data_IF_863704523078
#
_entry.id   IF_863704523078
#
_cell.length_a   1.000
_cell.length_b   1.000
_cell.length_c   1.000
_cell.angle_alpha   90.00
_cell.angle_beta   90.00
_cell.angle_gamma   90.00
#
_symmetry.space_group_name_H-M   'P 1'
#
loop_
_entity.id
_entity.type
_entity.pdbx_description
1 polymer ?
#
# COMPACT_ATOMS: atom_id res chain seq x y z
N UNK A 1 -6.34 6.32 22.74
CA UNK A 1 -5.72 6.53 21.76
C UNK A 1 -7.10 6.14 20.80
N UNK A 2 -6.69 6.59 19.65
CA UNK A 2 -7.64 6.06 18.52
C UNK A 2 -6.80 5.19 17.20
N UNK A 3 -7.64 3.86 17.16
CA UNK A 3 -6.81 3.14 15.63
C UNK A 3 -7.56 2.69 14.87
N UNK A 4 -7.36 3.10 13.73
CA UNK A 4 -8.28 3.57 12.66
C UNK A 4 -7.94 2.41 11.63
N UNK A 5 -8.79 1.57 10.95
CA UNK A 5 -8.13 0.43 10.00
C UNK A 5 -8.28 1.24 8.66
N UNK A 6 -7.59 0.78 7.73
CA UNK A 6 -7.40 1.41 6.26
C UNK A 6 -7.60 0.72 5.12
N UNK A 7 -8.41 -0.74 5.33
CA UNK A 7 -8.92 -1.36 4.74
C UNK A 7 -10.06 -1.02 3.52
N UNK A 8 -10.45 0.31 4.15
CA UNK A 8 -11.67 0.77 3.07
C UNK A 8 -12.63 1.45 3.79
N UNK A 9 -13.06 0.80 4.92
CA UNK A 9 -13.84 0.68 6.11
C UNK A 9 -13.38 1.72 7.46
N UNK A 10 -13.84 2.41 7.35
CA UNK A 10 -13.09 3.25 8.79
C UNK A 10 -13.59 3.13 10.20
N UNK A 11 -13.21 1.80 10.51
CA UNK A 11 -13.63 1.04 11.89
C UNK A 11 -12.69 1.85 12.37
N UNK A 12 -13.26 2.58 13.63
CA UNK A 12 -13.13 3.41 14.65
C UNK A 12 -12.79 2.75 16.12
N UNK A 13 -11.43 2.14 16.50
CA UNK A 13 -11.57 1.67 17.99
C UNK A 13 -11.07 2.47 19.03
N UNK A 14 -11.00 2.52 19.91
CA UNK A 14 -10.88 2.96 21.13
C UNK A 14 -9.72 2.53 22.35
N UNK A 15 -8.52 2.04 21.61
CA UNK A 15 -7.64 1.57 22.70
C UNK A 15 -7.06 2.34 24.13
N UNK A 16 -7.59 1.89 25.36
CA UNK A 16 -6.89 2.75 26.29
C UNK A 16 -5.54 3.08 26.89
N UNK A 17 -4.32 2.76 26.14
CA UNK A 17 -2.92 2.95 25.81
C UNK A 17 -2.40 2.67 24.99
N UNK A 18 -1.01 2.99 25.30
CA UNK A 18 0.19 2.69 23.89
C UNK A 18 0.10 0.95 24.36
N UNK A 19 0.37 0.27 25.61
CA UNK A 19 0.48 -0.75 25.24
C UNK A 19 -0.98 -1.74 25.04
N UNK A 20 -1.87 -1.22 25.05
CA UNK A 20 -2.87 -2.00 24.88
C UNK A 20 -3.49 -2.03 23.24
N UNK A 21 -2.56 -0.80 22.31
CA UNK A 21 -2.33 -0.57 21.09
C UNK A 21 -1.55 -1.51 20.08
N UNK A 22 0.25 -1.59 21.13
CA UNK A 22 1.30 -2.51 20.49
C UNK A 22 0.79 -3.89 20.68
N UNK A 23 -0.25 -4.35 22.08
CA UNK A 23 -0.92 -5.90 21.70
C UNK A 23 -1.96 -6.16 20.55
N UNK A 24 -2.49 -4.95 20.60
CA UNK A 24 -3.43 -4.96 19.65
C UNK A 24 -3.26 -5.55 17.89
N UNK A 25 -2.00 -4.17 17.72
CA UNK A 25 -1.51 -4.67 16.17
C UNK A 25 -0.44 -5.63 16.03
N UNK A 26 -0.22 -6.45 17.33
CA UNK A 26 1.82 -7.33 17.54
C UNK A 26 2.78 -6.40 17.37
N UNK A 27 3.02 -5.51 17.70
CA UNK A 27 4.20 -5.05 17.22
C UNK A 27 4.74 -3.98 18.73
N UNK A 28 6.05 -3.76 18.60
CA UNK A 28 6.74 -3.27 19.92
C UNK A 28 6.23 -2.43 20.45
N UNK A 29 6.43 -1.87 21.53
CA UNK A 29 5.32 -0.44 21.87
C UNK A 29 6.86 0.95 21.20
N UNK A 30 7.63 0.88 21.09
CA UNK A 30 8.57 1.91 20.30
C UNK A 30 8.27 2.35 19.30
N UNK A 31 7.68 0.92 18.41
CA UNK A 31 7.05 1.31 17.50
C UNK A 31 5.39 1.86 17.37
N UNK A 32 4.94 1.92 17.81
CA UNK A 32 3.77 2.94 18.40
C UNK A 32 4.28 3.79 18.31
N UNK A 33 4.89 4.35 19.78
CA UNK A 33 5.44 5.41 19.78
C UNK A 33 5.95 6.79 18.73
N UNK A 34 6.66 5.95 17.58
CA UNK A 34 7.12 6.33 16.27
C UNK A 34 6.33 6.28 15.23
N UNK A 35 5.15 6.19 15.00
CA UNK A 35 3.84 6.38 14.54
C UNK A 35 2.45 7.01 15.14
N UNK A 36 2.39 7.32 16.38
CA UNK A 36 1.33 7.90 16.77
C UNK A 36 1.37 9.26 15.91
N UNK A 37 0.37 9.99 15.91
CA UNK A 37 -0.13 11.20 15.23
C UNK A 37 0.67 11.33 13.99
N UNK A 38 0.95 10.66 13.19
CA UNK A 38 1.52 10.41 12.32
C UNK A 38 1.02 9.91 10.83
N UNK A 39 1.11 10.98 9.94
CA UNK A 39 0.09 11.01 8.36
C UNK A 39 0.95 10.19 7.21
N UNK A 40 1.33 8.81 7.81
CA UNK A 40 2.53 8.25 6.93
C UNK A 40 1.75 7.16 6.26
N UNK A 41 1.83 7.05 4.68
CA UNK A 41 1.32 6.55 4.24
C UNK A 41 1.16 5.26 4.28
N UNK A 42 -0.02 4.58 4.41
CA UNK A 42 0.54 2.92 4.75
C UNK A 42 0.00 2.54 6.04
N UNK A 43 0.53 3.24 7.08
CA UNK A 43 0.01 3.72 8.45
C UNK A 43 1.28 1.91 8.76
N UNK A 44 0.91 1.39 10.47
CA UNK A 44 1.30 0.20 10.51
C UNK A 44 0.20 -0.77 10.35
N UNK A 45 0.70 -1.73 9.25
CA UNK A 45 -0.20 -2.83 9.19
C UNK A 45 -1.57 -2.57 8.20
N UNK A 46 -1.45 -0.99 7.91
CA UNK A 46 -2.64 -0.63 7.32
C UNK A 46 -3.66 0.57 8.44
N UNK A 47 -3.21 -0.21 9.35
CA UNK A 47 -3.70 0.61 10.85
C UNK A 47 -3.01 2.38 11.27
N UNK A 48 -3.68 3.32 11.03
CA UNK A 48 -3.60 4.31 11.93
C UNK A 48 -3.60 4.86 13.14
N UNK A 49 -2.74 5.77 14.09
CA UNK A 49 -3.02 5.71 15.34
C UNK A 49 -2.99 7.09 15.90
N UNK A 50 -3.99 7.23 16.69
CA UNK A 50 -3.91 8.87 16.61
C UNK A 50 -4.27 8.91 18.60
N UNK A 51 -3.23 9.92 19.77
CA UNK A 51 -3.46 10.27 20.71
C UNK A 51 -4.99 11.07 20.76
N UNK A 52 -5.68 11.45 20.03
CA UNK A 52 -6.55 12.09 19.63
C UNK A 52 -7.91 11.95 18.84
N UNK A 53 -9.12 12.38 19.25
CA UNK A 53 -10.10 11.51 17.79
C UNK A 53 -10.17 12.68 17.04
N UNK A 54 -10.14 12.13 15.46
CA UNK A 54 -9.81 13.05 13.98
C UNK A 54 -11.33 13.65 14.40
N UNK A 55 -11.57 14.71 13.81
CA UNK A 55 -13.11 15.81 13.25
C UNK A 55 -12.90 15.16 11.62
N UNK A 56 -14.24 15.35 11.25
CA UNK A 56 -14.75 15.08 9.88
C UNK A 56 -13.29 15.65 8.79
N UNK A 57 -12.76 17.17 9.07
CA UNK A 57 -11.43 17.39 8.08
C UNK A 57 -10.49 16.37 7.83
N UNK A 58 -10.11 15.98 9.48
CA UNK A 58 -9.05 15.38 9.51
C UNK A 58 -9.21 13.55 9.08
N UNK A 59 -10.76 13.15 9.00
CA UNK A 59 -10.57 12.36 8.42
C UNK A 59 -11.02 11.96 6.79
N UNK A 60 -11.26 13.14 6.16
CA UNK A 60 -11.29 13.45 4.82
C UNK A 60 -9.93 13.47 4.42
N UNK A 61 -8.72 13.88 4.96
CA UNK A 61 -7.39 14.64 4.72
C UNK A 61 -6.67 12.78 5.20
N UNK A 62 -7.29 12.00 6.15
CA UNK A 62 -6.70 10.68 6.05
C UNK A 62 -7.02 9.75 4.79
N UNK A 63 -8.63 9.64 4.80
CA UNK A 63 -9.08 9.11 3.62
C UNK A 63 -8.29 9.80 2.16
N UNK A 64 -7.52 11.01 1.84
CA UNK A 64 -7.05 11.36 1.13
C UNK A 64 -5.92 10.58 0.84
N UNK A 65 -5.27 10.51 2.43
CA UNK A 65 -3.62 9.59 2.33
C UNK A 65 -3.77 7.93 2.01
N UNK A 66 -4.84 7.40 2.54
CA UNK A 66 -5.49 6.39 1.85
C UNK A 66 -5.94 5.81 0.90
N UNK A 67 -6.00 6.70 -0.08
CA UNK A 67 -6.49 6.87 -1.38
C UNK A 67 -5.29 7.01 -2.49
N UNK A 68 -4.23 7.76 -2.17
CA UNK A 68 -3.14 7.27 -2.35
C UNK A 68 -2.50 6.37 -2.30
N UNK A 69 -3.02 5.65 -1.61
CA UNK A 69 -2.50 4.23 -1.63
C UNK A 69 -2.69 3.41 -2.81
N UNK A 70 -3.93 3.49 -3.47
CA UNK A 70 -4.58 2.99 -4.93
C UNK A 70 -3.95 2.60 -6.09
N UNK A 71 -2.87 2.90 -5.79
CA UNK A 71 -1.31 1.74 -6.80
C UNK A 71 -2.03 0.66 -7.05
N UNK A 72 -3.21 0.13 -6.56
CA UNK A 72 -3.92 -1.59 -7.13
C UNK A 72 -5.06 -0.64 -8.00
N UNK A 73 -5.14 0.18 -8.40
CA UNK A 73 -6.12 0.47 -9.11
C UNK A 73 -5.52 1.04 -10.84
N UNK A 74 -4.36 1.84 -10.80
CA UNK A 74 -3.58 2.13 -11.69
C UNK A 74 -3.93 0.84 -12.93
N UNK A 75 -4.50 1.62 -14.09
CA UNK A 75 -3.49 0.45 -15.65
C UNK A 75 -2.51 0.50 -15.66
N UNK A 76 -1.82 -0.96 -16.05
CA UNK A 76 -0.94 -1.43 -15.59
C UNK A 76 0.26 -1.91 -17.17
N UNK A 77 0.90 -1.31 -17.58
CA UNK A 77 1.20 -1.97 -18.97
C UNK A 77 2.72 -2.66 -18.75
N UNK A 78 2.59 -4.00 -19.15
CA UNK A 78 4.03 -4.81 -19.18
C UNK A 78 4.12 -4.87 -20.25
N UNK A 79 5.89 -4.92 -20.53
CA UNK A 79 6.17 -4.96 -21.76
C UNK A 79 7.34 -6.11 -21.27
N UNK A 80 7.59 -6.43 -22.50
CA UNK A 80 9.26 -7.43 -22.67
C UNK A 80 10.41 -6.27 -22.56
N UNK A 81 11.20 -6.84 -21.82
CA UNK A 81 12.24 -5.97 -21.24
C UNK A 81 13.21 -6.34 -22.56
N UNK A 82 13.10 -7.34 -23.05
CA UNK A 82 14.27 -7.69 -24.30
C UNK A 82 13.99 -6.80 -25.79
N UNK A 83 12.24 -6.94 -26.07
CA UNK A 83 11.99 -6.55 -27.34
C UNK A 83 11.55 -5.37 -27.27
N UNK A 84 10.96 -4.68 -25.59
CA UNK A 84 10.12 -3.14 -25.68
C UNK A 84 8.49 -3.56 -26.29
N UNK A 85 8.16 -4.90 -26.57
CA UNK A 85 7.07 -5.49 -27.09
C UNK A 85 5.97 -5.21 -25.94
N UNK A 86 4.92 -4.89 -25.98
CA UNK A 86 3.63 -5.43 -24.94
C UNK A 86 3.32 -6.55 -25.15
N UNK A 87 3.25 -6.94 -24.12
CA UNK A 87 3.27 -8.52 -23.68
C UNK A 87 1.21 -8.68 -23.38
N UNK A 88 0.27 -8.00 -23.09
CA UNK A 88 -0.69 -7.93 -23.19
C UNK A 88 -1.35 -6.28 -23.21
N UNK A 89 -2.60 -6.49 -23.37
CA UNK A 89 -3.71 -5.34 -23.19
C UNK A 89 -3.18 -4.49 -21.60
N UNK A 90 -3.63 -3.64 -21.49
CA UNK A 90 -3.22 -3.16 -20.27
C UNK A 90 -3.61 -4.05 -18.81
N UNK A 91 -3.28 -4.33 -17.29
CA UNK A 91 -4.11 -4.62 -16.76
C UNK A 91 -4.27 -3.77 -15.96
N UNK A 92 -5.89 -4.12 -15.22
CA UNK A 92 -6.92 -3.54 -14.75
C UNK A 92 -6.48 -2.63 -13.22
N UNK A 93 -5.21 -3.86 -13.08
CA UNK A 93 -4.55 -3.64 -11.61
C UNK A 93 -2.93 -4.36 -11.86
N UNK A 94 -2.23 -3.53 -10.60
CA UNK A 94 -0.68 -4.23 -10.39
C UNK A 94 -1.34 -5.57 -9.77
N UNK A 95 -2.49 -6.18 -8.89
CA UNK A 95 -2.60 -7.38 -8.66
C UNK A 95 -2.53 -8.17 -9.64
N UNK A 96 -3.30 -7.85 -10.79
CA UNK A 96 -3.97 -8.81 -12.30
C UNK A 96 -2.83 -8.95 -12.73
N UNK A 97 -2.08 -8.18 -12.63
CA UNK A 97 -0.42 -8.59 -13.29
C UNK A 97 0.15 -8.97 -12.47
N UNK A 98 0.44 -9.31 -11.53
CA UNK A 98 1.02 -9.83 -10.35
C UNK A 98 0.37 -11.60 -10.42
N UNK A 99 -0.94 -11.60 -10.57
CA UNK A 99 -1.43 -12.78 -10.20
C UNK A 99 -1.04 -13.52 -12.24
N UNK A 100 -0.74 -12.99 -13.20
CA UNK A 100 -0.08 -13.14 -14.31
C UNK A 100 1.01 -13.52 -14.45
N UNK A 101 1.61 -12.84 -14.00
CA UNK A 101 3.32 -12.93 -13.77
C UNK A 101 3.49 -14.11 -12.91
N UNK A 102 2.76 -14.57 -12.18
CA UNK A 102 2.70 -15.47 -10.61
C UNK A 102 4.03 -14.73 -9.95
N UNK A 103 4.22 -13.89 -9.57
CA UNK A 103 5.06 -12.65 -8.93
C UNK A 103 3.92 -12.33 -7.90
N UNK A 104 5.04 -12.23 -6.61
CA UNK A 104 4.48 -11.25 -5.34
C UNK A 104 3.89 -9.79 -5.72
N UNK A 105 3.18 -9.01 -5.97
CA UNK A 105 2.71 -8.00 -6.08
C UNK A 105 3.65 -6.74 -5.78
N UNK A 106 4.55 -7.04 -4.61
CA UNK A 106 5.44 -5.88 -3.91
C UNK A 106 6.81 -6.46 -5.05
N UNK A 107 6.86 -7.01 -5.49
CA UNK A 107 8.05 -7.31 -6.32
C UNK A 107 7.66 -6.56 -7.89
N UNK A 108 6.45 -6.67 -8.20
CA UNK A 108 6.07 -5.40 -9.40
C UNK A 108 6.06 -3.92 -8.84
N UNK A 109 5.72 -3.75 -7.70
CA UNK A 109 5.98 -2.49 -7.33
C UNK A 109 6.88 -1.64 -6.89
N UNK A 110 8.33 -2.74 -6.43
CA UNK A 110 9.49 -2.22 -6.58
C UNK A 110 10.29 -1.91 -7.92
N UNK A 111 9.64 -2.34 -8.93
CA UNK A 111 10.56 -2.25 -10.38
C UNK A 111 9.68 -1.58 -11.09
N UNK A 112 8.64 -1.21 -10.83
CA UNK A 112 7.50 -0.29 -11.52
C UNK A 112 8.91 1.27 -11.84
N UNK A 113 8.29 1.80 -12.98
CA UNK A 113 9.11 3.13 -12.70
C UNK A 113 11.05 3.28 -12.79
N UNK A 114 11.01 1.75 -12.32
CA UNK A 114 12.72 1.48 -12.59
C UNK A 114 13.05 1.32 -13.67
N UNK A 115 14.43 1.76 -13.93
CA UNK A 115 15.00 1.39 -15.17
C UNK A 115 15.21 -0.31 -15.08
N UNK A 116 15.06 -0.64 -14.07
CA UNK A 116 15.58 -2.10 -13.94
C UNK A 116 14.27 -3.10 -13.58
N UNK A 117 14.46 -4.08 -15.10
CA UNK A 117 13.37 -5.03 -14.59
C UNK A 117 13.53 -6.27 -14.19
N UNK A 118 12.11 -6.86 -13.42
CA UNK A 118 12.41 -7.74 -12.17
C UNK A 118 12.56 -9.05 -12.88
N UNK A 119 13.21 -10.02 -12.80
CA UNK A 119 14.45 -10.79 -12.93
C UNK A 119 13.80 -12.38 -12.41
N UNK A 120 12.62 -12.95 -12.82
CA UNK A 120 12.47 -14.20 -11.52
C UNK A 120 11.95 -15.09 -13.04
N UNK A 121 12.64 -16.45 -13.56
CA UNK A 121 12.29 -17.12 -14.17
C UNK A 121 11.38 -16.62 -15.99
N UNK A 122 12.23 -16.75 -16.85
CA UNK A 122 11.73 -16.49 -18.04
C UNK A 122 11.16 -15.38 -18.74
N UNK A 123 10.51 -14.36 -17.78
CA UNK A 123 9.72 -13.22 -18.34
C UNK A 123 10.63 -11.95 -18.18
N UNK A 124 11.61 -11.17 -18.46
CA UNK A 124 11.40 -10.36 -17.86
C UNK A 124 10.51 -8.92 -18.39
N UNK A 125 9.75 -8.75 -17.31
CA UNK A 125 9.11 -7.19 -17.71
C UNK A 125 9.23 -6.29 -17.02
N UNK A 126 9.45 -5.06 -17.94
CA UNK A 126 8.71 -3.55 -17.50
C UNK A 126 7.67 -3.33 -16.77
N UNK A 127 7.45 -2.41 -15.64
CA UNK A 127 5.85 -2.74 -15.74
C UNK A 127 5.54 -0.68 -15.51
N UNK A 128 4.87 0.09 -16.52
CA UNK A 128 4.77 0.96 -16.22
C UNK A 128 3.06 1.35 -16.07
N UNK A 129 3.24 2.29 -14.89
CA UNK A 129 1.49 3.12 -14.52
C UNK A 129 1.43 4.61 -15.02
N UNK A 130 0.03 4.24 -15.43
CA UNK A 130 -0.37 5.88 -16.06
C UNK A 130 -1.40 5.67 -14.65
N UNK A 131 -1.69 6.88 -14.38
CA UNK A 131 -2.21 7.76 -13.72
C UNK A 131 -3.46 8.13 -14.46
#
# INVERSE_FOLDING_TARGET
MYVIEADGSIVKTSPKSKGAVAKLLNIQDRITTNHIDKWIKGGINGNYIFSYELDTIELEKLLEIISLRKFNNNRVWAYSASTLELISDSFSSMQKAADYFKVDYRSILTHMDTNLATLKVENLCCCLALN
#
